data_IF_879507820801
#
_entry.id   IF_879507820801
#
_cell.length_a   1.000
_cell.length_b   1.000
_cell.length_c   1.000
_cell.angle_alpha   90.00
_cell.angle_beta   90.00
_cell.angle_gamma   90.00
#
_symmetry.space_group_name_H-M   'P 1'
#
loop_
_entity.id
_entity.type
_entity.pdbx_description
1 polymer ?
#
# COMPACT_ATOMS: atom_id res chain seq x y z
N UNK A 1 -4.56 22.16 -22.00
CA UNK A 1 -3.82 21.44 -23.43
C UNK A 1 -5.25 20.00 -23.08
N UNK A 2 -5.81 19.78 -22.12
CA UNK A 2 -6.75 18.95 -21.94
C UNK A 2 -7.91 19.84 -22.38
N UNK A 3 -8.28 21.10 -22.50
CA UNK A 3 -9.61 21.61 -22.67
C UNK A 3 -9.55 21.83 -23.92
N UNK A 4 -8.54 22.23 -24.58
CA UNK A 4 -8.48 22.32 -26.06
C UNK A 4 -9.38 21.29 -26.74
N UNK A 5 -8.75 20.07 -26.16
CA UNK A 5 -8.98 18.75 -27.01
C UNK A 5 -10.37 17.84 -26.99
N UNK A 6 -10.84 18.88 -25.84
CA UNK A 6 -12.06 18.53 -25.55
C UNK A 6 -13.08 19.34 -26.18
N UNK A 7 -12.85 20.83 -26.22
CA UNK A 7 -13.46 21.36 -27.14
C UNK A 7 -13.94 21.24 -28.81
N UNK A 8 -12.15 20.63 -29.08
CA UNK A 8 -12.52 20.00 -30.49
C UNK A 8 -13.26 18.60 -30.59
N UNK A 9 -13.42 18.26 -29.75
CA UNK A 9 -14.62 16.61 -29.81
C UNK A 9 -15.72 17.07 -29.50
N UNK A 10 -16.13 18.37 -28.62
CA UNK A 10 -17.60 18.73 -28.45
C UNK A 10 -18.07 19.56 -29.76
N UNK A 11 -17.02 20.14 -30.82
CA UNK A 11 -17.81 21.06 -31.87
C UNK A 11 -18.32 19.54 -32.83
N UNK A 12 -17.13 18.75 -33.39
CA UNK A 12 -17.05 17.34 -33.71
C UNK A 12 -18.45 16.66 -33.95
N UNK A 13 -18.81 16.39 -32.38
CA UNK A 13 -20.10 16.06 -32.17
C UNK A 13 -21.20 16.25 -32.45
N UNK A 14 -21.32 18.10 -32.54
CA UNK A 14 -21.87 19.16 -32.97
C UNK A 14 -21.78 18.80 -34.78
N UNK A 15 -21.34 18.09 -35.04
CA UNK A 15 -21.01 17.88 -36.69
C UNK A 15 -20.47 19.14 -37.42
N UNK A 16 -19.46 19.83 -36.58
CA UNK A 16 -18.93 20.90 -37.79
C UNK A 16 -17.63 19.94 -38.28
N UNK A 17 -17.32 20.72 -39.30
CA UNK A 17 -16.24 19.81 -40.24
C UNK A 17 -14.49 20.95 -40.04
N UNK A 18 -13.39 20.00 -39.73
CA UNK A 18 -12.44 19.83 -39.21
C UNK A 18 -11.74 21.17 -39.71
N UNK A 19 -11.79 21.45 -40.49
CA UNK A 19 -11.46 22.77 -41.22
C UNK A 19 -12.57 24.67 -40.74
N UNK A 20 -13.56 23.89 -39.90
CA UNK A 20 -14.56 25.18 -39.64
C UNK A 20 -14.31 25.32 -37.83
N UNK A 21 -13.85 23.57 -37.21
CA UNK A 21 -13.27 24.02 -36.08
C UNK A 21 -12.20 24.94 -35.96
N UNK A 22 -11.11 24.70 -36.90
CA UNK A 22 -10.08 25.78 -36.81
C UNK A 22 -10.06 27.21 -36.86
N UNK A 23 -11.04 27.58 -37.18
CA UNK A 23 -11.30 29.25 -37.84
C UNK A 23 -12.14 29.56 -36.47
N UNK A 24 -13.23 28.44 -35.51
CA UNK A 24 -13.52 29.20 -34.70
C UNK A 24 -13.13 28.69 -32.99
N UNK A 25 -11.98 27.82 -33.05
CA UNK A 25 -11.27 27.73 -32.26
C UNK A 25 -9.74 28.68 -32.35
N UNK A 26 -9.82 29.41 -33.56
CA UNK A 26 -8.45 30.31 -33.98
C UNK A 26 -7.65 29.75 -33.72
N UNK A 27 -7.18 28.30 -34.33
CA UNK A 27 -6.07 27.45 -34.01
C UNK A 27 -5.08 27.72 -35.51
N UNK A 28 -3.95 28.25 -34.58
CA UNK A 28 -2.66 29.07 -35.24
C UNK A 28 -2.26 27.77 -36.44
N UNK A 29 -1.40 28.08 -37.63
CA UNK A 29 -1.72 27.48 -38.46
C UNK A 29 -0.50 26.22 -38.12
N UNK A 30 0.89 26.61 -37.19
CA UNK A 30 1.81 25.54 -36.77
C UNK A 30 0.69 24.72 -35.60
N UNK A 31 -0.32 24.91 -35.12
CA UNK A 31 -0.68 23.99 -34.65
C UNK A 31 -2.06 23.18 -34.80
N UNK A 32 -2.22 23.32 -36.56
CA UNK A 32 -3.70 22.96 -37.08
C UNK A 32 -3.61 21.07 -36.99
N UNK A 33 -2.66 20.65 -36.58
CA UNK A 33 -1.72 19.25 -36.53
C UNK A 33 -2.57 18.87 -35.14
N UNK A 34 -3.13 19.76 -34.26
CA UNK A 34 -3.96 19.14 -33.22
C UNK A 34 -5.22 18.45 -33.49
N UNK A 35 -5.80 19.66 -34.05
CA UNK A 35 -7.33 18.89 -34.61
C UNK A 35 -7.07 17.53 -35.29
N UNK A 36 -6.36 17.32 -36.15
CA UNK A 36 -6.10 15.98 -37.13
C UNK A 36 -6.41 14.57 -36.22
N UNK A 37 -4.94 15.00 -35.17
CA UNK A 37 -4.62 14.15 -34.50
C UNK A 37 -5.93 13.63 -33.08
N UNK A 38 -6.33 14.62 -32.91
CA UNK A 38 -7.30 14.75 -31.70
C UNK A 38 -8.81 13.75 -32.67
N UNK A 39 -8.88 14.07 -33.50
CA UNK A 39 -10.42 13.54 -34.71
C UNK A 39 -9.94 11.96 -34.65
N UNK A 40 -8.63 12.02 -35.13
CA UNK A 40 -8.40 10.61 -35.75
C UNK A 40 -8.37 9.75 -34.28
N UNK A 41 -7.66 10.18 -33.15
CA UNK A 41 -7.77 9.41 -31.79
C UNK A 41 -9.15 9.23 -31.13
N UNK A 42 -10.12 10.27 -31.30
CA UNK A 42 -11.21 9.83 -30.90
C UNK A 42 -11.97 9.07 -31.52
N UNK A 43 -12.08 8.76 -32.72
CA UNK A 43 -12.25 7.33 -34.15
C UNK A 43 -12.01 6.81 -33.55
N UNK A 44 -10.86 6.58 -32.73
CA UNK A 44 -10.16 5.04 -32.46
C UNK A 44 -10.51 4.73 -31.07
N UNK A 45 -10.93 5.55 -30.38
CA UNK A 45 -10.45 5.50 -28.30
C UNK A 45 -11.93 6.02 -28.08
N UNK A 46 -12.93 7.08 -28.71
CA UNK A 46 -14.06 7.90 -27.92
C UNK A 46 -13.32 8.37 -27.05
N UNK A 47 -12.45 8.78 -27.06
CA UNK A 47 -12.12 9.97 -25.66
C UNK A 47 -10.62 11.18 -26.26
N UNK A 48 -10.98 12.40 -25.57
CA UNK A 48 -9.09 13.26 -25.51
C UNK A 48 -8.64 12.99 -24.43
N UNK A 49 -9.01 12.33 -23.67
CA UNK A 49 -7.44 12.19 -22.11
C UNK A 49 -6.67 10.78 -22.85
N UNK A 50 -5.46 11.96 -23.00
CA UNK A 50 -3.96 11.55 -23.24
C UNK A 50 -3.72 9.92 -22.68
N UNK A 51 -3.11 8.79 -23.67
CA UNK A 51 -2.53 7.89 -22.50
C UNK A 51 -2.18 7.81 -21.73
N UNK A 52 -1.98 7.19 -20.19
CA UNK A 52 -1.26 6.87 -19.95
C UNK A 52 -0.29 6.21 -20.27
N UNK A 53 1.31 6.90 -20.44
CA UNK A 53 2.65 6.58 -21.13
C UNK A 53 2.65 5.11 -20.47
N UNK A 54 2.47 4.13 -21.34
CA UNK A 54 3.20 2.78 -20.86
C UNK A 54 4.17 2.96 -20.04
N UNK A 55 4.23 2.77 -18.56
CA UNK A 55 5.57 2.88 -18.06
C UNK A 55 6.34 1.31 -18.76
N UNK A 56 7.57 1.78 -18.52
CA UNK A 56 8.64 0.23 -18.92
C UNK A 56 8.54 -0.71 -18.01
N UNK A 57 8.29 -1.69 -17.68
CA UNK A 57 8.25 -2.57 -16.82
C UNK A 57 9.44 -2.79 -15.98
N UNK A 58 9.17 -2.26 -14.80
CA UNK A 58 10.54 -2.11 -13.59
C UNK A 58 11.00 -3.33 -13.61
N UNK A 59 12.31 -3.46 -14.01
CA UNK A 59 13.33 -4.45 -14.46
C UNK A 59 13.37 -5.21 -13.02
N UNK A 60 13.36 -4.58 -11.43
CA UNK A 60 13.93 -4.82 -10.43
C UNK A 60 12.28 -5.40 -9.63
N UNK A 61 11.53 -5.69 -10.28
CA UNK A 61 9.99 -6.23 -10.09
C UNK A 61 9.20 -7.37 -10.94
N UNK A 62 10.14 -8.55 -10.91
CA UNK A 62 8.94 -9.24 -11.94
C UNK A 62 8.27 -10.04 -10.93
N UNK A 63 7.37 -10.46 -11.63
CA UNK A 63 6.22 -11.54 -10.94
C UNK A 63 6.53 -12.52 -9.99
N UNK A 64 7.78 -13.27 -10.63
CA UNK A 64 8.43 -14.22 -9.93
C UNK A 64 9.10 -13.69 -8.26
N UNK A 65 9.78 -12.71 -8.66
CA UNK A 65 10.67 -12.39 -7.47
C UNK A 65 9.86 -12.06 -6.53
N UNK A 66 8.42 -11.63 -6.78
CA UNK A 66 7.85 -11.23 -5.97
C UNK A 66 7.26 -12.64 -5.10
N UNK A 67 6.80 -13.34 -6.12
CA UNK A 67 6.37 -14.80 -5.21
C UNK A 67 7.91 -15.28 -4.08
N UNK A 68 8.83 -14.89 -5.07
CA UNK A 68 9.63 -15.65 -3.96
C UNK A 68 10.05 -14.29 -2.43
N UNK A 69 10.29 -13.18 -2.84
CA UNK A 69 10.22 -12.56 -1.65
C UNK A 69 8.85 -12.78 -0.33
N UNK A 70 7.71 -13.49 -1.17
CA UNK A 70 6.92 -13.12 0.14
C UNK A 70 6.89 -14.59 0.95
N UNK A 71 7.05 -15.69 -0.19
CA UNK A 71 7.62 -17.05 0.37
C UNK A 71 8.56 -16.89 1.39
N UNK A 72 9.77 -15.95 0.84
CA UNK A 72 10.97 -15.72 1.99
C UNK A 72 10.72 -15.09 3.73
N UNK A 73 9.59 -13.88 3.21
CA UNK A 73 9.20 -13.44 4.29
C UNK A 73 7.92 -14.00 5.11
N UNK A 74 7.22 -15.19 4.55
CA UNK A 74 6.60 -16.14 5.46
C UNK A 74 6.91 -17.20 5.99
N UNK A 75 8.09 -17.39 5.49
CA UNK A 75 9.13 -18.32 5.81
C UNK A 75 10.16 -17.66 8.05
N UNK A 76 10.29 -16.61 7.19
CA UNK A 76 10.95 -16.31 8.55
C UNK A 76 10.58 -14.55 8.22
N UNK A 77 9.77 -13.61 9.12
CA UNK A 77 9.57 -12.42 8.43
C UNK A 77 10.61 -11.23 9.43
N UNK A 78 11.37 -12.03 10.46
CA UNK A 78 12.80 -11.29 11.18
C UNK A 78 13.73 -10.98 10.02
N UNK A 79 13.65 -11.30 8.77
CA UNK A 79 14.78 -11.29 7.69
C UNK A 79 15.24 -9.94 7.55
N UNK A 80 16.40 -9.68 7.27
CA UNK A 80 16.68 -8.16 6.92
C UNK A 80 16.35 -8.21 5.41
N UNK A 81 15.64 -7.09 4.86
CA UNK A 81 15.42 -6.88 3.45
C UNK A 81 16.94 -6.60 2.82
N UNK A 82 18.01 -6.27 3.36
CA UNK A 82 19.24 -6.20 2.78
C UNK A 82 19.65 -7.50 2.70
N UNK A 83 19.97 -8.37 3.61
CA UNK A 83 20.13 -9.57 3.12
C UNK A 83 19.82 -10.01 1.76
N UNK A 84 18.41 -10.42 1.75
CA UNK A 84 17.50 -10.73 0.90
C UNK A 84 17.66 -10.28 -0.43
N UNK A 85 17.75 -8.63 -0.90
CA UNK A 85 18.76 -8.32 -1.90
C UNK A 85 19.73 -8.62 -2.37
N UNK A 86 20.75 -8.32 -1.34
CA UNK A 86 22.20 -9.16 -1.79
C UNK A 86 22.01 -10.86 -2.31
N UNK A 87 21.29 -11.56 -1.77
CA UNK A 87 21.00 -13.00 -2.08
C UNK A 87 20.19 -13.22 -3.31
N UNK A 88 19.33 -12.20 -3.70
CA UNK A 88 18.51 -12.24 -5.25
C UNK A 88 19.15 -11.32 -6.06
N UNK A 89 20.02 -11.07 -6.34
CA UNK A 89 20.94 -9.82 -7.00
C UNK A 89 19.99 -8.85 -7.08
N UNK A 90 19.69 -7.87 -6.11
CA UNK A 90 18.39 -6.85 -6.42
C UNK A 90 18.79 -5.80 -5.76
N UNK A 91 19.11 -4.17 -5.85
CA UNK A 91 19.21 -3.35 -5.39
C UNK A 91 18.80 -3.31 -4.15
N UNK A 92 19.13 -2.85 -2.81
CA UNK A 92 18.43 -2.95 -1.75
C UNK A 92 17.26 -2.04 -1.64
N UNK A 93 16.91 -0.72 -2.74
CA UNK A 93 16.01 0.33 -2.88
C UNK A 93 15.05 -0.53 -3.30
N UNK A 94 15.28 -1.62 -4.60
CA UNK A 94 14.16 -2.13 -5.25
C UNK A 94 13.38 -2.99 -4.61
N UNK A 95 13.88 -3.77 -3.61
CA UNK A 95 13.74 -4.45 -2.34
C UNK A 95 13.03 -4.22 -1.37
N UNK A 96 13.36 -2.70 -0.92
CA UNK A 96 12.35 -1.86 0.00
C UNK A 96 11.22 -1.52 -0.70
N UNK A 97 11.22 -0.77 -1.81
CA UNK A 97 9.99 -0.40 -2.90
C UNK A 97 9.00 -1.69 -3.49
N UNK A 98 9.65 -2.66 -3.52
CA UNK A 98 8.83 -3.96 -3.71
C UNK A 98 8.38 -4.34 -2.43
N UNK A 99 8.96 -4.53 -1.19
CA UNK A 99 7.93 -4.79 0.28
C UNK A 99 6.99 -3.80 0.42
N UNK A 100 7.62 -2.34 0.27
CA UNK A 100 6.88 -1.23 0.88
C UNK A 100 5.15 -1.04 -0.18
N UNK A 101 5.96 -0.72 -1.55
CA UNK A 101 4.67 -0.02 -2.21
C UNK A 101 4.19 -1.32 -3.10
N UNK A 102 4.54 -2.45 -3.91
CA UNK A 102 4.48 -3.34 -4.16
C UNK A 102 3.96 -5.12 -3.52
N UNK A 103 3.82 -4.84 -1.90
CA UNK A 103 3.63 -5.98 -1.16
C UNK A 103 2.65 -5.05 -0.17
N UNK A 104 3.23 -4.11 0.11
CA UNK A 104 2.06 -3.10 0.93
C UNK A 104 2.58 -3.73 2.81
N UNK A 105 3.47 -4.24 2.55
CA UNK A 105 4.18 -4.97 3.82
C UNK A 105 4.91 -3.89 4.62
N UNK A 106 4.62 -3.79 6.11
CA UNK A 106 4.80 -2.54 7.30
C UNK A 106 6.13 -3.62 7.95
N UNK A 107 7.43 -3.49 8.70
CA UNK A 107 8.09 -3.82 9.34
C UNK A 107 7.68 -2.97 10.83
N UNK A 108 7.36 -4.25 11.87
CA UNK A 108 6.40 -4.08 13.21
C UNK A 108 7.93 -3.78 14.08
N UNK A 109 7.78 -3.31 15.06
CA UNK A 109 9.26 -3.77 15.76
C UNK A 109 8.87 -4.60 17.10
N UNK A 110 9.73 -5.48 17.35
CA UNK A 110 9.93 -6.86 18.16
C UNK A 110 9.10 -6.40 19.87
N UNK A 111 8.70 -6.77 20.59
CA UNK A 111 8.32 -6.87 21.61
C UNK A 111 8.71 -8.02 22.13
N UNK A 112 9.73 -7.60 23.62
CA UNK A 112 9.94 -8.61 24.50
C UNK A 112 8.90 -9.33 25.55
N UNK A 113 8.21 -10.68 25.47
CA UNK A 113 7.53 -11.38 25.74
C UNK A 113 8.25 -12.47 26.87
N UNK A 114 7.41 -12.83 28.18
CA UNK A 114 7.82 -14.12 28.50
C UNK A 114 7.83 -14.74 27.86
N UNK A 115 8.61 -16.39 27.45
CA UNK A 115 8.82 -17.16 27.29
C UNK A 115 7.74 -18.17 27.77
N UNK A 116 6.78 -18.57 27.08
CA UNK A 116 5.93 -19.50 27.36
C UNK A 116 5.91 -21.30 27.49
N UNK A 117 6.61 -21.56 28.33
CA UNK A 117 6.89 -23.14 27.90
C UNK A 117 5.18 -23.95 27.75
N UNK A 118 5.25 -25.32 27.26
CA UNK A 118 3.79 -25.95 27.12
C UNK A 118 3.54 -26.32 28.24
N UNK A 119 4.09 -26.47 29.29
CA UNK A 119 3.82 -26.49 30.39
C UNK A 119 2.72 -25.30 30.88
N UNK A 120 3.12 -23.75 31.00
CA UNK A 120 2.47 -22.51 31.23
C UNK A 120 1.46 -22.64 30.00
N UNK A 121 1.84 -22.70 28.82
CA UNK A 121 0.19 -22.59 27.53
C UNK A 121 -0.49 -23.67 27.76
N UNK A 122 -0.36 -25.22 28.43
CA UNK A 122 -1.23 -25.68 29.08
C UNK A 122 -2.16 -25.59 29.79
N UNK A 123 -1.42 -24.98 31.03
CA UNK A 123 -1.87 -24.73 32.40
C UNK A 123 -2.78 -22.84 32.23
N UNK A 124 -2.45 -22.28 31.30
CA UNK A 124 -3.09 -20.81 30.44
C UNK A 124 -4.54 -21.29 29.82
N UNK A 125 -4.37 -22.04 28.73
CA UNK A 125 -5.70 -22.27 28.30
C UNK A 125 -6.56 -23.40 28.67
N UNK A 126 -6.47 -24.30 29.88
CA UNK A 126 -6.96 -24.53 30.80
C UNK A 126 -7.82 -23.52 31.99
N UNK A 127 -7.21 -22.88 32.38
CA UNK A 127 -7.58 -21.65 33.29
C UNK A 127 -8.74 -20.83 32.33
N UNK A 128 -8.02 -20.40 31.12
CA UNK A 128 -9.04 -19.15 30.29
C UNK A 128 -10.20 -20.26 29.86
N UNK A 129 -10.27 -21.51 29.99
CA UNK A 129 -11.55 -22.73 29.18
C UNK A 129 -12.74 -22.89 30.39
N UNK A 130 -11.77 -22.58 31.69
CA UNK A 130 -12.55 -22.90 33.25
C UNK A 130 -13.38 -21.45 33.39
N UNK A 131 -12.26 -20.19 33.42
CA UNK A 131 -12.99 -18.84 33.31
C UNK A 131 -13.80 -18.53 32.38
N UNK A 132 -13.70 -18.80 30.97
CA UNK A 132 -14.83 -18.58 30.16
C UNK A 132 -16.25 -19.62 30.85
N UNK A 133 -16.30 -20.60 30.98
CA UNK A 133 -17.28 -21.85 31.23
C UNK A 133 -18.06 -21.00 32.49
N UNK A 134 -17.17 -20.53 33.58
CA UNK A 134 -17.53 -19.50 34.82
C UNK A 134 -18.48 -17.77 34.50
N UNK A 135 -17.96 -17.47 33.60
CA UNK A 135 -18.68 -16.24 32.86
C UNK A 135 -19.62 -16.50 32.19
N UNK A 136 -20.06 -17.73 31.93
CA UNK A 136 -21.13 -18.26 30.99
C UNK A 136 -22.35 -18.58 31.66
N UNK A 137 -21.86 -18.43 33.27
CA UNK A 137 -23.00 -18.88 34.10
C UNK A 137 -23.10 -17.91 35.25
N UNK A 138 -21.91 -17.22 35.61
CA UNK A 138 -22.04 -15.94 36.56
C UNK A 138 -21.88 -14.31 35.66
N UNK A 139 -22.34 -13.17 36.25
CA UNK A 139 -22.55 -12.07 35.50
C UNK A 139 -20.85 -11.86 36.12
N UNK A 140 -20.00 -11.17 35.83
CA UNK A 140 -18.74 -10.49 35.52
C UNK A 140 -18.89 -9.50 37.00
N UNK A 141 -19.77 -8.51 37.31
CA UNK A 141 -20.57 -7.84 38.21
C UNK A 141 -20.26 -8.57 39.81
N UNK A 142 -20.21 -10.11 40.10
CA UNK A 142 -20.29 -10.43 41.19
C UNK A 142 -18.44 -10.82 41.18
N UNK A 143 -17.71 -10.93 40.56
CA UNK A 143 -16.56 -11.35 40.61
C UNK A 143 -15.49 -9.60 40.91
N UNK A 144 -14.75 -9.34 41.87
CA UNK A 144 -13.41 -8.25 42.00
C UNK A 144 -12.27 -9.16 41.55
N UNK A 145 -11.73 -8.08 41.01
CA UNK A 145 -10.00 -8.16 40.42
C UNK A 145 -9.41 -7.40 41.62
N UNK A 146 -7.96 -8.01 42.34
CA UNK A 146 -7.14 -7.60 43.04
C UNK A 146 -6.01 -8.02 42.41
N UNK A 147 -4.80 -7.02 42.22
CA UNK A 147 -3.35 -7.10 42.01
C UNK A 147 -2.58 -6.39 43.10
N UNK A 148 -1.15 -6.92 43.19
CA UNK A 148 -0.53 -6.31 44.10
C UNK A 148 0.57 -5.30 43.04
N UNK A 149 0.55 -3.89 43.05
CA UNK A 149 1.39 -3.62 42.29
C UNK A 149 2.20 -2.84 42.98
N UNK A 150 3.69 -2.47 42.56
CA UNK A 150 5.03 -1.94 43.21
C UNK A 150 4.96 -0.51 42.60
N UNK A 151 4.62 0.55 42.84
CA UNK A 151 4.82 1.84 42.84
C UNK A 151 6.10 2.22 43.23
N UNK A 152 7.09 2.66 42.28
CA UNK A 152 8.29 3.49 42.35
C UNK A 152 7.92 5.19 42.29
N UNK A 153 8.79 5.73 43.44
CA UNK A 153 8.30 7.32 43.51
C UNK A 153 9.25 7.94 42.18
N UNK A 154 10.28 7.04 41.50
CA UNK A 154 10.88 7.46 40.78
C UNK A 154 10.10 7.78 39.33
N UNK A 155 10.06 8.68 38.55
CA UNK A 155 8.70 9.02 37.38
C UNK A 155 9.77 7.81 36.43
N UNK A 156 9.52 6.73 35.73
CA UNK A 156 9.33 5.62 34.37
C UNK A 156 9.16 6.70 33.26
N UNK A 157 10.47 7.58 32.80
CA UNK A 157 10.81 8.22 31.68
C UNK A 157 10.24 7.47 30.37
N UNK A 158 9.19 7.48 29.69
CA UNK A 158 8.95 6.73 28.42
C UNK A 158 10.04 6.79 27.62
N UNK A 159 11.20 6.59 27.44
CA UNK A 159 11.94 6.30 26.67
C UNK A 159 11.99 6.50 25.21
N UNK A 160 10.39 6.41 24.82
CA UNK A 160 10.04 6.96 23.71
C UNK A 160 9.27 8.55 23.54
N UNK A 161 9.70 9.09 24.12
CA UNK A 161 9.38 10.82 24.10
C UNK A 161 10.37 11.14 24.19
N UNK A 162 11.76 10.84 24.35
CA UNK A 162 13.03 11.35 24.13
C UNK A 162 13.54 12.18 22.90
N UNK A 163 12.71 13.22 22.92
CA UNK A 163 13.48 14.08 21.59
C UNK A 163 14.70 14.31 21.40
N UNK A 164 15.57 14.25 20.63
CA UNK A 164 16.63 14.09 20.63
C UNK A 164 17.04 15.59 19.52
#
# INVERSE_FOLDING_TARGET
>A
MNQERAAIIELLSNGKRPGEILKLLHIPKSRRKIVYRTIQRYNKTGGHKRYAKKRSTKVGTTPRLKKVVIDRIRRNPRRSLRKMASELKVSHGSMQNLVKNDLHLKSFKRRTVHFLSEKIVNKETCLKQGHAARLATQPLENTIFSEEKLFTIEEATNKQMIEN
#
